data_IF_551057397917
#
_entry.id   IF_551057397917
#
_cell.length_a   1.000
_cell.length_b   1.000
_cell.length_c   1.000
_cell.angle_alpha   90.00
_cell.angle_beta   90.00
_cell.angle_gamma   90.00
#
_symmetry.space_group_name_H-M   'P 1'
#
loop_
_entity.id
_entity.type
_entity.pdbx_description
1 polymer ?
#
# COMPACT_ATOMS: atom_id res chain seq x y z
N UNK A 1 7.22 10.79 -1.96
CA UNK A 1 6.55 9.93 -0.67
C UNK A 1 6.26 11.43 0.18
N UNK A 2 6.90 12.43 0.05
CA UNK A 2 6.78 13.59 0.91
C UNK A 2 5.91 15.20 0.86
N UNK A 3 5.01 14.29 -0.40
CA UNK A 3 3.96 15.51 -0.41
C UNK A 3 2.90 15.73 0.47
N UNK A 4 2.75 16.93 0.65
CA UNK A 4 1.76 17.67 1.73
C UNK A 4 1.03 19.04 1.14
N UNK A 5 -0.44 18.99 0.46
CA UNK A 5 -1.07 17.51 0.93
C UNK A 5 -1.18 16.57 -0.25
N UNK A 6 -1.00 15.73 -0.03
CA UNK A 6 -1.76 14.92 -0.73
C UNK A 6 -2.86 14.04 -1.04
N UNK A 7 -3.38 14.33 -2.16
CA UNK A 7 -4.96 14.64 -2.64
C UNK A 7 -4.84 13.48 -3.71
N UNK A 8 -5.55 12.24 -3.25
CA UNK A 8 -5.47 10.80 -3.80
C UNK A 8 -7.07 10.23 -4.25
N UNK A 9 -7.04 9.62 -4.97
CA UNK A 9 -8.61 8.64 -5.60
C UNK A 9 -8.58 7.72 -5.24
N UNK A 10 -7.61 6.54 -4.73
CA UNK A 10 -7.69 5.61 -4.26
C UNK A 10 -8.56 4.84 -3.41
N UNK A 11 -9.49 5.71 -2.97
CA UNK A 11 -10.82 5.50 -2.31
C UNK A 11 -11.85 5.62 -2.82
N UNK A 12 -11.76 6.15 -4.32
CA UNK A 12 -12.90 6.71 -4.46
C UNK A 12 -13.41 8.21 -4.77
N UNK A 13 -14.29 8.55 -5.05
CA UNK A 13 -14.73 10.59 -5.29
C UNK A 13 -15.81 10.50 -5.15
N UNK A 14 -16.36 11.40 -4.22
CA UNK A 14 -17.67 11.67 -4.22
C UNK A 14 -18.81 10.95 -3.58
N UNK A 15 -19.85 10.76 -3.92
CA UNK A 15 -21.03 9.73 -3.60
C UNK A 15 -20.69 8.12 -3.18
N UNK A 16 -19.83 8.16 -4.33
CA UNK A 16 -19.24 6.69 -3.96
C UNK A 16 -17.93 6.19 -3.44
N UNK A 17 -17.47 7.42 -2.70
CA UNK A 17 -16.27 7.66 -1.89
C UNK A 17 -16.08 5.95 -0.83
N UNK A 18 -15.01 5.24 -0.75
CA UNK A 18 -15.09 3.58 -0.36
C UNK A 18 -15.61 4.21 1.23
N UNK A 19 -16.60 3.56 1.42
CA UNK A 19 -16.81 3.13 2.66
C UNK A 19 -16.03 3.03 4.12
N UNK A 20 -15.07 2.39 3.89
CA UNK A 20 -13.54 1.02 4.85
C UNK A 20 -12.50 2.38 4.87
N UNK A 21 -12.69 3.53 3.62
CA UNK A 21 -11.75 4.23 3.35
C UNK A 21 -10.70 4.75 4.83
N UNK A 22 -11.70 5.04 5.87
CA UNK A 22 -11.27 5.86 7.12
C UNK A 22 -10.16 4.71 7.79
N UNK A 23 -10.93 3.30 8.32
CA UNK A 23 -10.86 2.35 8.68
C UNK A 23 -9.02 1.53 7.90
N UNK A 24 -9.63 1.69 6.72
CA UNK A 24 -8.08 1.15 5.61
C UNK A 24 -7.24 2.27 5.85
N UNK A 25 -6.86 3.34 6.24
CA UNK A 25 -6.31 4.31 6.84
C UNK A 25 -5.99 3.99 7.75
N UNK A 26 -6.54 3.63 8.96
CA UNK A 26 -6.06 3.47 10.55
C UNK A 26 -5.37 2.19 10.61
N UNK A 27 -6.07 0.68 9.57
CA UNK A 27 -4.95 0.32 9.54
C UNK A 27 -3.56 -0.15 9.11
N UNK A 28 -3.87 0.86 7.46
CA UNK A 28 -2.22 0.69 6.88
C UNK A 28 -1.44 1.49 7.67
N UNK A 29 -1.93 2.56 8.53
CA UNK A 29 -0.71 3.34 9.31
C UNK A 29 -0.25 2.47 10.40
N UNK A 30 -1.31 1.69 11.53
CA UNK A 30 -0.80 0.74 12.10
C UNK A 30 0.07 -0.64 11.44
N UNK A 31 -0.13 -1.35 10.46
CA UNK A 31 0.59 -1.97 9.78
C UNK A 31 1.62 -2.01 9.54
N UNK A 32 2.08 -0.73 8.43
CA UNK A 32 3.32 -0.14 8.31
C UNK A 32 4.65 0.21 9.31
N UNK A 33 3.78 0.74 10.29
CA UNK A 33 4.13 1.33 11.21
C UNK A 33 5.13 0.04 11.66
N UNK A 34 4.29 -0.79 12.39
CA UNK A 34 4.43 -1.87 12.98
C UNK A 34 5.53 -2.55 12.12
N UNK A 35 5.80 -2.68 10.73
CA UNK A 35 6.39 -3.45 10.31
C UNK A 35 7.62 -3.05 10.10
N UNK A 36 8.18 -1.41 9.82
CA UNK A 36 9.16 -0.77 9.62
C UNK A 36 9.88 -0.46 11.15
N UNK A 37 9.10 -0.56 11.92
CA UNK A 37 9.50 -1.11 13.49
C UNK A 37 10.39 -2.07 13.75
N UNK A 38 9.88 -3.15 13.14
CA UNK A 38 10.21 -4.73 13.52
C UNK A 38 11.15 -5.04 12.80
N UNK A 39 11.38 -4.10 11.55
CA UNK A 39 11.97 -4.93 10.56
C UNK A 39 12.57 -3.85 9.62
N UNK A 40 13.02 -2.60 10.23
CA UNK A 40 14.07 -1.59 10.00
C UNK A 40 15.33 -1.56 8.55
N UNK A 41 15.65 -2.87 8.49
CA UNK A 41 16.35 -3.17 7.71
C UNK A 41 15.84 -4.07 5.80
N UNK A 42 14.57 -4.42 6.01
CA UNK A 42 13.81 -4.65 5.30
C UNK A 42 14.33 -4.18 3.83
N UNK A 43 14.55 -4.94 3.24
CA UNK A 43 14.61 -4.74 1.26
C UNK A 43 13.65 -5.57 0.42
N UNK A 44 13.56 -5.38 -1.14
CA UNK A 44 12.96 -5.90 -2.04
C UNK A 44 14.09 -7.04 -2.61
N UNK A 45 13.88 -8.27 -2.32
CA UNK A 45 15.14 -9.21 -2.96
C UNK A 45 14.83 -9.42 -4.27
N UNK A 46 13.75 -8.97 -4.82
CA UNK A 46 13.88 -9.16 -6.75
C UNK A 46 13.84 -7.78 -7.54
N UNK A 47 14.77 -8.04 -8.28
CA UNK A 47 14.98 -6.24 -9.15
C UNK A 47 13.48 -6.82 -10.57
N UNK A 48 12.89 -7.32 -10.40
CA UNK A 48 11.84 -7.30 -11.15
C UNK A 48 10.31 -8.39 -10.30
N UNK A 49 9.21 -7.39 -10.37
CA UNK A 49 8.10 -8.15 -9.51
C UNK A 49 7.28 -8.41 -10.93
N UNK A 50 6.46 -9.65 -10.61
CA UNK A 50 5.57 -9.76 -11.71
C UNK A 50 3.99 -9.60 -11.23
N UNK A 51 3.38 -9.03 -11.64
CA UNK A 51 2.21 -8.35 -11.92
C UNK A 51 1.10 -9.07 -12.03
N UNK A 52 -0.17 -9.36 -11.31
CA UNK A 52 -1.36 -9.50 -11.37
C UNK A 52 -2.07 -8.76 -12.85
N UNK A 53 -2.53 -9.46 -13.73
CA UNK A 53 -3.58 -8.94 -14.87
C UNK A 53 -4.82 -9.18 -14.26
N UNK A 54 -5.16 -7.46 -13.43
CA UNK A 54 -6.35 -7.60 -13.49
C UNK A 54 -6.42 -5.65 -13.51
N UNK A 55 -7.85 -5.43 -13.78
CA UNK A 55 -8.49 -3.99 -14.07
C UNK A 55 -8.42 -3.26 -13.19
N UNK A 56 -9.18 -4.13 -12.08
CA UNK A 56 -9.14 -3.28 -11.03
C UNK A 56 -8.30 -2.94 -9.87
N UNK A 57 -7.32 -3.60 -9.63
CA UNK A 57 -6.53 -3.51 -8.75
C UNK A 57 -5.15 -4.06 -9.32
N UNK A 58 -3.86 -2.76 -9.61
CA UNK A 58 -2.52 -3.06 -9.62
C UNK A 58 -1.59 -3.87 -8.72
N UNK A 59 -1.41 -5.05 -8.26
CA UNK A 59 -0.68 -5.59 -7.13
C UNK A 59 0.22 -6.45 -7.62
N UNK A 60 1.45 -7.22 -6.62
CA UNK A 60 1.93 -7.73 -7.54
C UNK A 60 1.55 -9.18 -6.93
N UNK A 61 2.03 -10.40 -7.23
CA UNK A 61 1.90 -11.86 -7.66
C UNK A 61 2.74 -12.13 -6.30
N UNK A 62 4.17 -11.53 -5.80
CA UNK A 62 4.80 -11.48 -4.59
C UNK A 62 5.64 -10.35 -4.41
N UNK A 63 5.84 -10.49 -3.55
CA UNK A 63 6.32 -9.21 -3.05
C UNK A 63 7.87 -9.77 -2.41
N UNK A 64 8.50 -10.79 -2.46
CA UNK A 64 10.33 -11.33 -2.35
C UNK A 64 10.50 -10.20 -1.24
N UNK A 65 10.95 -10.24 0.41
CA UNK A 65 11.90 -9.44 0.80
C UNK A 65 13.00 -10.20 1.25
N UNK A 66 14.02 -9.36 1.73
CA UNK A 66 14.80 -9.92 2.52
C UNK A 66 15.00 -9.23 4.12
N UNK A 67 15.41 -9.34 5.46
CA UNK A 67 15.24 -8.79 6.49
C UNK A 67 16.76 -9.17 7.54
#
# INVERSE_FOLDING_TARGET
ICRHPNRHVAFGFGIHYCLGGPLARIEGQIAINSFIQRMPQVQIASESLQWRKNLSNRNPLSLPVVF
#
